data_IF_544529265033
#
_entry.id   IF_544529265033
#
_cell.length_a   1.000
_cell.length_b   1.000
_cell.length_c   1.000
_cell.angle_alpha   90.00
_cell.angle_beta   90.00
_cell.angle_gamma   90.00
#
_symmetry.space_group_name_H-M   'P 1'
#
loop_
_entity.id
_entity.type
_entity.pdbx_description
1 polymer ?
#
# COMPACT_ATOMS: atom_id res chain seq x y z
N UNK A 1 15.46 11.45 3.42
CA UNK A 1 16.05 10.83 4.07
C UNK A 1 15.95 10.14 5.06
N UNK A 2 15.97 10.99 6.16
CA UNK A 2 15.44 10.35 7.81
C UNK A 2 14.09 10.10 7.39
N UNK A 3 13.13 10.86 6.94
CA UNK A 3 11.40 10.22 6.65
C UNK A 3 11.35 9.04 6.45
N UNK A 4 11.61 8.50 5.01
CA UNK A 4 12.11 7.19 4.42
C UNK A 4 12.46 6.13 5.28
N UNK A 5 13.79 6.41 5.90
CA UNK A 5 14.33 5.07 6.91
C UNK A 5 13.53 4.99 7.85
N UNK A 6 12.73 6.29 8.89
CA UNK A 6 11.31 5.58 9.94
C UNK A 6 10.32 4.90 9.16
N UNK A 7 9.63 5.28 7.88
CA UNK A 7 8.86 4.57 7.11
C UNK A 7 9.19 3.12 6.72
N UNK A 8 10.29 2.63 6.63
CA UNK A 8 11.08 1.51 6.47
C UNK A 8 11.31 0.58 7.61
N UNK A 9 11.71 1.41 8.90
CA UNK A 9 11.92 0.63 10.03
C UNK A 9 10.61 0.19 10.58
N UNK A 10 9.21 0.75 10.33
CA UNK A 10 8.28 1.30 10.73
C UNK A 10 7.45 -0.13 10.27
N UNK A 11 7.48 -0.86 8.78
CA UNK A 11 7.60 -1.55 7.92
C UNK A 11 8.02 -2.94 8.72
N UNK A 12 9.10 -3.07 9.07
CA UNK A 12 10.28 -3.99 8.98
C UNK A 12 9.38 -4.16 10.98
N UNK A 13 9.42 -3.13 11.71
CA UNK A 13 8.78 -3.59 13.06
C UNK A 13 6.98 -4.38 13.00
N UNK A 14 6.05 -3.56 11.94
CA UNK A 14 4.79 -4.04 11.56
C UNK A 14 4.86 -5.92 10.88
N UNK A 15 5.98 -6.04 10.31
CA UNK A 15 5.85 -7.43 9.95
C UNK A 15 6.34 -8.42 11.07
N UNK A 16 7.55 -8.03 11.74
CA UNK A 16 7.69 -8.55 12.91
C UNK A 16 6.78 -9.00 13.67
N UNK A 17 5.88 -8.00 14.32
CA UNK A 17 4.66 -8.08 15.49
C UNK A 17 4.01 -9.19 14.78
N UNK A 18 3.07 -9.03 13.31
CA UNK A 18 2.75 -10.03 12.90
C UNK A 18 3.28 -11.43 13.25
N UNK A 19 4.68 -11.60 12.64
CA UNK A 19 5.27 -12.75 12.45
C UNK A 19 5.15 -13.80 14.51
N UNK A 20 5.42 -12.54 14.95
CA UNK A 20 5.73 -12.66 16.42
C UNK A 20 4.32 -13.43 17.27
N UNK A 21 3.55 -12.78 16.59
CA UNK A 21 1.69 -12.78 17.03
C UNK A 21 1.34 -14.17 16.79
N UNK A 22 1.67 -14.57 15.51
CA UNK A 22 1.45 -16.48 14.61
C UNK A 22 1.94 -16.74 15.08
N UNK A 23 3.60 -17.24 15.87
CA UNK A 23 4.71 -17.96 16.48
C UNK A 23 3.75 -18.25 17.89
N UNK A 24 3.50 -17.39 18.80
CA UNK A 24 3.20 -17.30 20.10
C UNK A 24 1.40 -18.17 20.18
N UNK A 25 1.04 -17.94 19.06
CA UNK A 25 -0.48 -17.92 18.86
C UNK A 25 -1.63 -17.33 20.11
N UNK A 26 -0.85 -16.15 20.23
CA UNK A 26 -1.42 -14.61 20.73
C UNK A 26 -2.21 -14.06 20.33
N UNK A 27 -2.91 -14.50 18.80
CA UNK A 27 -3.18 -13.15 18.19
C UNK A 27 -4.95 -12.94 19.05
N UNK A 28 -5.13 -11.13 19.50
CA UNK A 28 -6.13 -10.97 19.45
C UNK A 28 -6.63 -10.20 18.47
N UNK A 29 -8.64 -10.56 18.44
CA UNK A 29 -9.05 -9.99 17.23
C UNK A 29 -8.75 -8.24 17.29
N UNK A 30 -8.94 -7.74 18.45
CA UNK A 30 -8.54 -6.25 18.41
C UNK A 30 -7.10 -6.25 17.99
N UNK A 31 -5.93 -6.54 18.12
CA UNK A 31 -4.58 -6.60 18.07
C UNK A 31 -4.95 -6.48 16.19
N UNK A 32 -5.60 -7.56 15.88
CA UNK A 32 -5.50 -7.19 14.36
C UNK A 32 -6.42 -6.02 13.61
N UNK A 33 -6.83 -5.57 14.69
CA UNK A 33 -7.57 -4.08 13.93
C UNK A 33 -6.85 -3.40 14.22
N UNK A 34 -6.23 -3.16 15.41
CA UNK A 34 -5.32 -1.98 15.27
C UNK A 34 -4.02 -1.91 14.32
N UNK A 35 -3.48 -3.44 13.82
CA UNK A 35 -2.63 -3.88 12.90
C UNK A 35 -3.02 -2.97 11.66
N UNK A 36 -4.51 -4.00 11.17
CA UNK A 36 -5.08 -3.08 9.72
C UNK A 36 -5.43 -1.68 9.66
N UNK A 37 -5.73 -1.04 11.16
CA UNK A 37 -5.60 0.31 10.75
C UNK A 37 -4.31 1.17 10.92
N UNK A 38 -3.69 0.80 11.75
CA UNK A 38 -1.83 1.45 11.63
C UNK A 38 -2.06 1.27 9.76
N UNK A 39 -2.02 0.19 9.65
CA UNK A 39 -1.67 -0.37 7.52
C UNK A 39 -1.91 0.89 6.98
N UNK A 40 -3.38 0.85 6.75
CA UNK A 40 -4.37 2.09 6.04
C UNK A 40 -3.56 3.32 6.51
N UNK A 41 -3.22 3.51 7.47
CA UNK A 41 -2.57 5.06 7.71
C UNK A 41 -1.82 5.05 7.10
N UNK A 42 -0.15 4.08 7.43
CA UNK A 42 0.74 4.72 6.84
C UNK A 42 1.04 4.01 5.13
N UNK A 43 -0.39 3.14 4.41
CA UNK A 43 -0.39 3.21 3.06
C UNK A 43 -0.73 4.86 2.34
N UNK A 44 -2.00 5.19 3.08
CA UNK A 44 -1.85 6.89 2.84
C UNK A 44 -0.48 7.86 2.81
N UNK A 45 0.07 7.63 4.08
CA UNK A 45 0.57 9.09 4.58
C UNK A 45 1.93 8.72 3.44
N UNK A 46 2.35 7.47 3.12
CA UNK A 46 3.62 6.97 2.08
C UNK A 46 3.27 7.57 1.13
N UNK A 47 2.44 8.10 0.26
CA UNK A 47 2.27 8.12 -1.39
C UNK A 47 1.60 9.78 -1.29
N UNK A 48 1.28 10.52 0.22
CA UNK A 48 0.58 11.36 0.31
C UNK A 48 2.45 12.56 0.84
N UNK A 49 3.23 11.84 1.68
CA UNK A 49 4.42 12.64 2.18
C UNK A 49 5.32 12.23 0.69
N UNK A 50 5.45 11.23 -0.14
CA UNK A 50 5.96 11.07 -1.24
C UNK A 50 5.52 12.24 -2.49
N UNK A 51 4.05 12.78 -2.21
CA UNK A 51 3.49 13.95 -3.11
C UNK A 51 4.44 15.25 -2.13
N UNK A 52 4.14 15.73 -1.21
CA UNK A 52 4.64 16.76 -0.56
C UNK A 52 6.16 16.81 -0.53
N UNK A 53 6.70 15.77 -0.99
CA UNK A 53 8.32 16.01 -1.02
C UNK A 53 9.20 15.79 -2.43
N UNK A 54 7.83 15.62 -3.54
CA UNK A 54 8.29 15.96 -4.87
C UNK A 54 8.26 17.84 -5.28
N UNK A 55 7.19 18.49 -4.40
CA UNK A 55 6.45 19.32 -4.02
C UNK A 55 7.31 20.41 -3.79
N UNK A 56 8.41 20.13 -2.94
CA UNK A 56 9.23 20.90 -2.49
C UNK A 56 10.94 21.14 -3.30
N UNK A 57 11.04 19.52 -3.94
CA UNK A 57 12.08 19.64 -4.54
C UNK A 57 11.47 20.27 -6.24
N UNK A 58 10.44 20.48 -6.41
CA UNK A 58 10.11 21.53 -7.54
C UNK A 58 10.43 22.82 -7.61
N UNK A 59 10.71 23.01 -6.35
CA UNK A 59 10.75 24.54 -5.85
C UNK A 59 9.44 25.20 -5.61
N UNK A 60 8.31 24.35 -5.27
CA UNK A 60 6.99 25.30 -4.57
C UNK A 60 5.83 25.26 -6.08
N UNK A 61 6.49 24.88 -7.22
CA UNK A 61 6.10 25.65 -8.20
C UNK A 61 4.81 24.13 -8.62
N UNK A 62 4.84 22.79 -8.66
CA UNK A 62 4.28 21.79 -9.22
C UNK A 62 3.37 21.29 -7.84
N UNK A 63 2.56 22.32 -7.60
CA UNK A 63 1.46 21.61 -6.87
C UNK A 63 0.66 20.50 -7.34
N UNK A 64 0.71 20.28 -8.48
CA UNK A 64 -0.37 19.17 -8.50
C UNK A 64 0.23 17.43 -8.34
N UNK A 65 1.33 17.52 -7.72
CA UNK A 65 2.10 16.67 -7.00
C UNK A 65 1.54 15.93 -5.70
N UNK A 66 1.17 17.25 -5.00
CA UNK A 66 0.51 17.09 -3.66
C UNK A 66 -0.90 16.04 -3.93
N UNK A 67 -1.70 16.84 -5.25
CA UNK A 67 -2.78 16.05 -5.16
C UNK A 67 -3.02 14.97 -5.88
N UNK A 68 -1.64 14.41 -6.65
CA UNK A 68 -1.57 12.99 -7.23
C UNK A 68 -0.94 12.27 -6.08
N UNK A 69 0.08 12.60 -5.22
CA UNK A 69 0.48 11.90 -4.05
C UNK A 69 -0.94 11.55 -2.97
N UNK A 70 -1.95 12.40 -3.15
CA UNK A 70 -3.20 12.27 -2.13
C UNK A 70 -4.16 11.28 -2.50
N UNK A 71 -4.54 11.30 -4.16
CA UNK A 71 -5.26 10.57 -5.33
C UNK A 71 -4.84 8.85 -4.99
N UNK A 72 -3.40 9.38 -5.01
CA UNK A 72 -3.04 7.78 -5.04
C UNK A 72 -2.85 6.93 -3.44
N UNK A 73 -3.06 7.89 -2.95
CA UNK A 73 -2.95 7.20 -1.51
C UNK A 73 -4.76 6.48 -1.32
N UNK A 74 -5.53 7.27 -2.18
CA UNK A 74 -7.01 7.09 -1.93
C UNK A 74 -7.28 5.95 -2.44
N UNK A 75 -7.07 6.41 -3.64
CA UNK A 75 -6.69 4.28 -4.92
C UNK A 75 -6.08 3.21 -4.38
N UNK A 76 -5.10 3.35 -2.91
CA UNK A 76 -4.52 2.43 -2.62
C UNK A 76 -5.47 1.87 -1.82
N UNK A 77 -6.39 2.61 -0.44
CA UNK A 77 -7.30 2.34 0.40
C UNK A 77 -8.58 1.98 0.40
N UNK A 78 -8.86 2.91 -0.70
CA UNK A 78 -10.37 2.47 -1.37
C UNK A 78 -10.81 1.14 -1.29
N UNK A 79 -10.33 0.58 -2.27
CA UNK A 79 -10.81 -0.88 -2.38
C UNK A 79 -10.73 -1.83 -1.09
N UNK A 80 -9.49 -1.82 0.00
CA UNK A 80 -9.58 -2.22 0.57
C UNK A 80 -10.81 -2.19 2.59
N UNK A 81 -10.71 -0.90 1.60
CA UNK A 81 -11.64 -0.30 2.85
C UNK A 81 -13.90 -1.29 2.44
N UNK A 82 -14.00 -1.10 0.85
CA UNK A 82 -15.14 -1.92 -0.21
C UNK A 82 -14.67 -3.26 0.42
N UNK A 83 -13.81 -3.98 0.29
CA UNK A 83 -13.23 -5.41 0.68
C UNK A 83 -13.69 -5.34 1.84
N UNK A 84 -13.60 -4.71 3.00
CA UNK A 84 -13.92 -5.32 4.60
C UNK A 84 -15.08 -4.97 4.73
N UNK A 85 -15.61 -4.18 4.36
CA UNK A 85 -17.06 -3.46 4.46
C UNK A 85 -17.99 -5.01 3.87
N UNK A 86 -17.59 -5.53 2.41
CA UNK A 86 -18.51 -6.09 1.80
C UNK A 86 -18.19 -7.90 2.51
N UNK A 87 -17.00 -8.10 3.12
CA UNK A 87 -16.71 -9.25 3.62
C UNK A 87 -17.80 -8.75 5.08
N UNK A 88 -17.50 -7.69 5.95
CA UNK A 88 -18.98 -7.85 7.21
C UNK A 88 -20.22 -7.82 6.45
N UNK A 89 -20.83 -7.19 5.68
CA UNK A 89 -22.48 -7.20 5.20
C UNK A 89 -22.52 -8.45 4.47
N UNK A 90 -22.02 -8.67 3.85
CA UNK A 90 -22.24 -10.10 2.58
C UNK A 90 -21.81 -11.58 3.38
N UNK A 91 -21.04 -11.51 4.42
CA UNK A 91 -20.87 -13.05 5.30
C UNK A 91 -19.69 -13.67 4.53
N UNK A 92 -19.19 -13.40 3.21
CA UNK A 92 -18.37 -13.86 2.24
C UNK A 92 -16.99 -14.02 3.36
N UNK A 93 -17.30 -15.25 4.28
CA UNK A 93 -15.88 -16.04 4.96
C UNK A 93 -14.88 -16.03 3.68
N UNK A 94 -13.88 -15.79 4.22
CA UNK A 94 -12.85 -16.02 3.00
C UNK A 94 -13.27 -16.61 1.72
N UNK A 95 -13.78 -16.02 0.52
CA UNK A 95 -13.34 -17.38 -0.69
C UNK A 95 -11.75 -17.03 -0.84
N UNK A 96 -11.48 -18.29 -0.27
CA UNK A 96 -9.70 -18.58 -0.48
C UNK A 96 -9.46 -18.86 -2.21
N UNK A 97 -9.97 -18.22 -2.78
CA UNK A 97 -9.30 -17.78 -4.32
C UNK A 97 -8.42 -17.20 -4.10
N UNK A 98 -7.92 -16.31 -3.40
CA UNK A 98 -6.52 -15.72 -3.25
C UNK A 98 -5.63 -16.31 -2.29
N UNK A 99 -5.48 -17.85 -1.77
CA UNK A 99 -5.04 -18.55 -1.66
C UNK A 99 -4.45 -20.46 -2.34
N UNK A 100 -5.06 -20.14 -3.11
CA UNK A 100 -4.79 -21.51 -4.20
C UNK A 100 -3.54 -21.42 -4.59
N UNK A 101 -2.38 -21.60 -3.56
CA UNK A 101 -1.15 -21.97 -4.30
C UNK A 101 -0.45 -23.01 -5.35
N UNK A 102 -1.36 -22.51 -6.74
CA UNK A 102 -1.05 -24.12 -7.73
C UNK A 102 -1.03 -23.59 -9.08
N UNK A 103 -1.20 -22.05 -9.27
CA UNK A 103 -1.18 -21.34 -10.25
C UNK A 103 -0.34 -20.30 -9.98
N UNK A 104 0.71 -19.81 -9.37
CA UNK A 104 1.36 -18.74 -9.36
C UNK A 104 2.46 -18.35 -10.01
N UNK A 105 2.38 -17.88 -11.21
CA UNK A 105 2.76 -17.55 -12.29
C UNK A 105 3.44 -16.43 -12.08
N UNK A 106 5.08 -15.97 -12.55
CA UNK A 106 6.10 -15.26 -11.95
C UNK A 106 5.41 -13.55 -12.15
N UNK A 107 4.39 -13.42 -13.37
CA UNK A 107 3.92 -12.42 -13.69
C UNK A 107 2.84 -11.58 -12.40
N UNK A 108 2.06 -13.19 -11.57
CA UNK A 108 1.50 -12.40 -10.03
C UNK A 108 2.02 -11.70 -9.30
N UNK A 109 3.28 -12.72 -8.77
CA UNK A 109 4.38 -12.61 -8.04
C UNK A 109 4.99 -11.10 -8.30
N UNK A 110 4.88 -10.89 -9.37
CA UNK A 110 5.45 -9.77 -9.66
C UNK A 110 4.44 -8.36 -9.68
N UNK A 111 3.28 -8.52 -10.01
CA UNK A 111 2.14 -7.53 -10.00
C UNK A 111 2.06 -7.17 -8.41
N UNK A 112 1.77 -8.66 -7.51
CA UNK A 112 1.63 -8.55 -5.68
C UNK A 112 3.03 -7.70 -5.54
N UNK A 113 4.23 -7.65 -5.70
CA UNK A 113 5.44 -7.24 -4.92
C UNK A 113 5.36 -6.17 -5.63
N UNK A 114 4.70 -5.53 -6.82
CA UNK A 114 4.64 -3.87 -7.43
C UNK A 114 3.80 -2.98 -6.53
N UNK A 115 2.49 -3.80 -6.26
CA UNK A 115 1.44 -3.06 -5.68
C UNK A 115 1.39 -3.25 -4.33
N UNK A 116 2.49 -4.47 -3.27
CA UNK A 116 2.76 -4.36 -2.23
C UNK A 116 3.78 -3.17 -1.86
N UNK A 117 2.94 -2.02 -0.47
CA UNK A 117 3.60 -1.21 -0.08
C UNK A 117 4.33 -1.31 1.19
N UNK A 118 4.87 -2.64 1.82
CA UNK A 118 6.36 -2.85 2.46
C UNK A 118 7.25 -3.65 1.56
N UNK A 119 7.21 -3.47 0.02
CA UNK A 119 7.57 -4.36 -0.76
C UNK A 119 8.63 -3.35 -1.48
N UNK A 120 8.56 -3.50 -2.74
CA UNK A 120 9.16 -2.71 -4.19
C UNK A 120 8.90 -0.99 -3.71
N UNK A 121 7.88 -0.98 -3.16
CA UNK A 121 7.36 0.67 -3.51
C UNK A 121 8.06 1.53 -2.76
N UNK A 122 8.05 1.04 -1.60
CA UNK A 122 9.62 1.86 -0.87
C UNK A 122 11.07 1.93 -1.30
N UNK A 123 11.22 0.77 -2.23
CA UNK A 123 12.67 0.34 -2.40
C UNK A 123 12.37 1.58 -4.13
N UNK A 124 11.74 1.69 -4.79
CA UNK A 124 11.67 2.72 -5.61
C UNK A 124 11.74 3.91 -4.96
N UNK A 125 10.69 4.28 -4.37
CA UNK A 125 10.95 5.47 -3.69
C UNK A 125 12.21 6.27 -3.17
N UNK A 126 12.92 5.04 -2.62
CA UNK A 126 14.05 5.27 -2.14
C UNK A 126 15.17 6.17 -3.23
N UNK A 127 15.02 4.90 -4.85
CA UNK A 127 15.96 5.25 -5.88
C UNK A 127 15.11 6.32 -6.50
N UNK A 128 14.17 6.58 -6.61
CA UNK A 128 13.62 7.99 -6.96
C UNK A 128 13.73 9.10 -5.97
N UNK A 129 14.18 9.35 -4.72
CA UNK A 129 15.16 10.21 -3.72
C UNK A 129 16.18 10.09 -4.18
N UNK A 130 16.90 8.82 -4.08
CA UNK A 130 18.45 9.28 -4.81
C UNK A 130 18.94 9.86 -5.89
N UNK A 131 17.51 9.69 -6.94
CA UNK A 131 17.57 10.35 -8.21
C UNK A 131 17.25 11.69 -8.65
N UNK A 132 16.83 12.39 -7.07
CA UNK A 132 16.22 13.33 -7.42
C UNK A 132 14.23 13.56 -8.21
N UNK A 133 14.29 12.22 -8.49
CA UNK A 133 13.04 11.88 -9.82
C UNK A 133 11.63 11.46 -8.89
N UNK A 134 11.29 12.30 -8.24
CA UNK A 134 10.16 11.17 -7.06
C UNK A 134 8.77 12.00 -8.07
N UNK A 135 8.77 12.71 -8.62
CA UNK A 135 7.64 13.49 -9.69
C UNK A 135 7.38 12.02 -10.43
N UNK A 136 8.18 11.51 -11.12
CA UNK A 136 8.33 10.47 -12.00
C UNK A 136 7.47 9.22 -11.27
N UNK A 137 8.41 9.03 -10.30
CA UNK A 137 7.50 7.72 -8.92
C UNK A 137 6.03 8.46 -8.83
N UNK A 138 5.59 9.77 -8.41
CA UNK A 138 4.08 9.70 -8.11
C UNK A 138 3.45 9.91 -9.09
N UNK A 139 3.68 9.99 -10.62
CA UNK A 139 2.74 9.72 -11.88
C UNK A 139 2.75 8.19 -12.26
N UNK A 140 3.50 7.40 -11.83
CA UNK A 140 3.45 5.77 -12.51
C UNK A 140 2.83 5.20 -11.63
N UNK A 141 2.98 5.65 -9.86
CA UNK A 141 2.27 5.27 -8.77
C UNK A 141 1.01 4.80 -8.60
N UNK A 142 0.42 6.81 -9.23
CA UNK A 142 -1.09 6.79 -9.49
C UNK A 142 -1.62 6.12 -10.18
N UNK A 143 -1.06 5.51 -11.29
CA UNK A 143 -1.63 4.74 -12.30
C UNK A 143 -1.40 3.59 -11.93
N UNK A 144 -0.23 2.87 -11.75
CA UNK A 144 -0.50 1.76 -10.99
C UNK A 144 -1.88 1.65 -9.86
N UNK A 145 -1.59 2.60 -8.86
CA UNK A 145 -2.81 2.52 -7.81
C UNK A 145 -4.31 2.56 -8.43
N UNK A 146 -4.57 2.84 -9.66
CA UNK A 146 -5.83 3.40 -10.16
C UNK A 146 -6.36 1.95 -10.37
N UNK A 147 -5.30 1.46 -11.39
CA UNK A 147 -5.43 0.19 -12.07
C UNK A 147 -5.94 -0.94 -11.18
N UNK A 148 -5.19 -1.13 -10.21
CA UNK A 148 -5.49 -1.80 -8.88
C UNK A 148 -6.29 -1.70 -8.35
N UNK A 149 -7.19 -0.63 -8.21
CA UNK A 149 -8.70 -0.17 -7.83
C UNK A 149 -9.57 -0.56 -8.76
N UNK A 150 -9.43 -0.34 -9.79
CA UNK A 150 -10.45 -0.91 -10.61
C UNK A 150 -10.26 -2.37 -10.82
N UNK A 151 -9.41 -3.04 -10.78
CA UNK A 151 -9.57 -4.55 -10.97
C UNK A 151 -9.72 -4.72 -9.43
N UNK A 152 -9.93 -4.55 -8.59
CA UNK A 152 -10.47 -5.33 -7.21
C UNK A 152 -11.65 -5.23 -7.18
N UNK A 153 -12.57 -3.86 -7.52
CA UNK A 153 -13.45 -3.28 -7.34
C UNK A 153 -14.55 -4.21 -8.58
N UNK A 154 -14.26 -4.16 -9.34
CA UNK A 154 -14.58 -5.16 -10.60
C UNK A 154 -14.55 -6.51 -10.16
N UNK A 155 -13.64 -6.96 -9.03
CA UNK A 155 -13.36 -8.54 -8.63
C UNK A 155 -14.77 -8.97 -7.76
N UNK A 156 -14.90 -7.75 -6.41
CA UNK A 156 -15.79 -7.81 -5.47
C UNK A 156 -17.26 -7.39 -5.35
N UNK A 157 -17.55 -6.47 -6.59
CA UNK A 157 -18.88 -6.60 -7.04
C UNK A 157 -19.29 -7.73 -8.23
N UNK A 158 -18.76 -7.94 -8.21
CA UNK A 158 -19.00 -9.04 -9.72
C UNK A 158 -19.30 -10.48 -8.67
#
# INVERSE_FOLDING_TARGET
MAGWGLFFLWNLLDGVDGNIARLKKNGSKLGSVYDAMSGYEAMFLLYFSAGIFSFNMSGHIDYIQIIVGALSGMFVIFPRLIMHKTNTELGCSEKNELADKKDFGFIKVVALNITSISGLVEVFLLIAIMLNQVNIFNWIYLVINLVVMIGSLIKVLK
#
